data_IF_117409319557
#
_entry.id   IF_117409319557
#
_cell.length_a   1.000
_cell.length_b   1.000
_cell.length_c   1.000
_cell.angle_alpha   90.00
_cell.angle_beta   90.00
_cell.angle_gamma   90.00
#
_symmetry.space_group_name_H-M   'P 1'
#
loop_
_entity.id
_entity.type
_entity.pdbx_description
1 polymer ?
#
# COMPACT_ATOMS: atom_id res chain seq x y z
N UNK A 1 9.98 5.96 -25.28
CA UNK A 1 9.69 5.13 -25.72
C UNK A 1 10.40 4.10 -24.47
N UNK A 2 9.75 3.94 -23.08
CA UNK A 2 10.56 3.12 -21.75
C UNK A 2 10.48 1.47 -22.31
N UNK A 3 10.28 1.16 -20.89
CA UNK A 3 9.75 -0.19 -20.75
C UNK A 3 8.71 -0.81 -21.57
N UNK A 4 7.97 -0.26 -22.41
CA UNK A 4 6.63 -0.70 -23.53
C UNK A 4 7.32 -0.84 -24.60
N UNK A 5 8.66 -0.34 -24.84
CA UNK A 5 9.33 -0.29 -26.39
C UNK A 5 10.04 -1.59 -26.57
N UNK A 6 10.02 -2.37 -25.31
CA UNK A 6 10.79 -3.88 -25.33
C UNK A 6 9.78 -4.68 -24.87
N UNK A 7 8.81 -4.43 -24.00
CA UNK A 7 7.64 -5.31 -23.68
C UNK A 7 6.32 -4.37 -23.13
N UNK A 8 5.99 -4.41 -24.60
CA UNK A 8 4.31 -3.73 -24.67
C UNK A 8 3.26 -4.17 -23.92
N UNK A 9 3.36 -5.17 -23.18
CA UNK A 9 2.41 -5.60 -22.33
C UNK A 9 2.43 -5.69 -20.50
N UNK A 10 3.94 -5.12 -20.49
CA UNK A 10 5.08 -5.26 -19.10
C UNK A 10 3.81 -3.83 -18.34
N UNK A 11 3.40 -4.72 -17.40
CA UNK A 11 2.92 -3.60 -16.27
C UNK A 11 4.17 -3.12 -15.62
N UNK A 12 3.66 -1.35 -15.49
CA UNK A 12 4.97 -0.43 -14.32
C UNK A 12 3.67 0.10 -13.82
N UNK A 13 4.30 0.21 -12.64
CA UNK A 13 3.95 0.18 -11.29
C UNK A 13 4.37 1.76 -10.55
N UNK A 14 3.72 2.72 -10.80
CA UNK A 14 4.15 3.85 -9.84
C UNK A 14 3.90 3.64 -8.27
N UNK A 15 5.18 3.24 -7.77
CA UNK A 15 5.10 3.59 -5.86
C UNK A 15 5.03 5.04 -5.50
N UNK A 16 3.76 5.24 -4.85
CA UNK A 16 3.99 6.96 -4.54
C UNK A 16 4.46 7.04 -3.04
N UNK A 17 5.81 6.12 -2.78
CA UNK A 17 6.47 6.73 -1.82
C UNK A 17 7.21 7.58 -1.59
N UNK A 18 7.07 8.36 -0.55
CA UNK A 18 7.47 9.80 0.00
C UNK A 18 7.07 10.77 -1.26
N UNK A 19 5.57 10.84 -1.94
CA UNK A 19 5.26 12.21 -3.02
C UNK A 19 4.77 13.46 -2.00
N UNK A 20 5.19 12.84 -0.71
CA UNK A 20 4.32 14.13 -0.50
C UNK A 20 5.44 15.02 0.01
N UNK A 21 7.16 14.50 -0.63
CA UNK A 21 7.76 15.64 -0.32
C UNK A 21 7.68 16.60 -1.60
N UNK A 22 6.80 16.02 -2.57
CA UNK A 22 7.05 16.80 -3.78
C UNK A 22 5.35 17.55 -4.26
N UNK A 23 4.49 17.13 -3.50
CA UNK A 23 3.01 17.64 -3.67
C UNK A 23 2.09 17.05 -2.57
N UNK A 24 1.03 17.52 -2.05
CA UNK A 24 0.13 17.97 -0.83
C UNK A 24 -0.70 16.55 -1.15
N UNK A 25 -0.75 15.46 -0.21
CA UNK A 25 -1.44 14.42 -0.35
C UNK A 25 -3.38 15.15 -0.79
N UNK A 26 -4.09 14.11 -1.99
CA UNK A 26 -3.28 12.92 -2.25
C UNK A 26 -3.07 12.90 -3.60
N UNK A 27 -2.06 14.36 -4.35
CA UNK A 27 -1.23 14.00 -5.08
C UNK A 27 -1.59 13.47 -5.83
N UNK A 28 -3.28 14.36 -6.69
CA UNK A 28 -4.31 13.93 -7.37
C UNK A 28 -3.88 14.07 -8.90
N UNK A 29 -3.11 15.32 -9.00
CA UNK A 29 -2.73 15.87 -10.12
C UNK A 29 -1.14 15.38 -10.62
N UNK A 30 -0.55 15.01 -10.00
CA UNK A 30 0.61 14.04 -9.88
C UNK A 30 0.44 12.40 -10.95
N UNK A 31 -0.68 11.81 -10.10
CA UNK A 31 -1.62 10.76 -10.45
C UNK A 31 -1.83 10.75 -12.06
N UNK A 32 -2.66 12.17 -12.22
CA UNK A 32 -3.45 12.73 -13.07
C UNK A 32 -2.40 12.64 -14.25
N UNK A 33 -1.43 12.91 -14.20
CA UNK A 33 -0.43 13.28 -14.90
C UNK A 33 0.54 12.01 -15.64
N UNK A 34 0.77 10.76 -14.98
CA UNK A 34 1.06 9.81 -15.25
C UNK A 34 0.47 8.93 -16.63
N UNK A 35 1.36 8.60 -17.59
CA UNK A 35 1.06 8.06 -18.83
C UNK A 35 -0.06 7.06 -18.38
N UNK A 36 -0.73 6.56 -19.43
CA UNK A 36 -2.03 6.04 -19.21
C UNK A 36 -1.47 4.29 -19.14
N UNK A 37 -2.14 3.51 -18.66
CA UNK A 37 -1.37 2.22 -17.98
C UNK A 37 -0.92 1.96 -17.02
N UNK A 38 -0.24 2.88 -16.66
CA UNK A 38 0.44 3.19 -15.00
C UNK A 38 -0.44 2.30 -13.90
N UNK A 39 0.16 1.78 -12.98
CA UNK A 39 -0.80 1.23 -11.76
C UNK A 39 -0.10 2.14 -10.87
N UNK A 40 -1.07 3.10 -10.12
CA UNK A 40 -0.63 3.98 -9.21
C UNK A 40 -0.61 2.59 -7.64
N UNK A 41 0.26 2.65 -7.19
CA UNK A 41 0.43 1.93 -5.48
C UNK A 41 0.49 2.94 -4.85
N UNK A 42 0.33 3.31 -3.53
CA UNK A 42 -0.19 4.26 -2.46
C UNK A 42 0.20 2.92 -1.48
N UNK A 43 1.14 3.61 -0.47
CA UNK A 43 1.41 2.49 1.01
C UNK A 43 -0.07 3.03 1.84
N UNK A 44 -0.77 1.85 1.97
CA UNK A 44 -1.97 2.08 2.96
C UNK A 44 -1.81 2.58 3.77
N UNK A 45 -0.99 2.44 4.49
CA UNK A 45 -1.17 2.94 5.95
C UNK A 45 -0.72 4.60 5.95
N UNK A 46 0.13 4.91 4.92
CA UNK A 46 0.92 6.68 4.91
C UNK A 46 0.23 7.27 5.15
N UNK A 47 0.26 8.41 6.13
CA UNK A 47 -0.78 9.61 6.51
C UNK A 47 -2.27 9.15 6.97
N UNK A 48 -1.97 7.82 8.01
CA UNK A 48 -3.23 7.53 9.07
C UNK A 48 -2.37 7.75 10.33
N UNK A 49 -3.63 7.71 11.30
CA UNK A 49 -3.65 8.11 12.63
C UNK A 49 -4.10 7.06 13.20
N UNK A 50 -3.28 6.45 14.34
CA UNK A 50 -4.23 5.93 15.10
C UNK A 50 -4.00 6.85 16.58
N UNK A 51 -5.64 5.75 17.66
CA UNK A 51 -5.26 6.36 19.21
C UNK A 51 -4.70 5.36 20.16
N UNK A 52 -3.74 5.36 21.25
CA UNK A 52 -3.26 4.45 21.97
C UNK A 52 -3.23 5.07 23.27
N UNK A 53 -3.93 4.81 24.28
CA UNK A 53 -3.67 5.07 25.26
C UNK A 53 -3.52 6.84 25.89
N UNK A 54 -5.07 7.34 24.72
CA UNK A 54 -5.40 8.53 24.54
C UNK A 54 -4.42 9.61 23.74
N UNK A 55 -3.44 9.24 23.30
CA UNK A 55 -2.39 9.31 22.30
C UNK A 55 -3.13 9.26 21.38
N UNK A 56 -2.22 10.60 20.12
CA UNK A 56 -2.47 10.22 18.50
C UNK A 56 -1.03 10.10 17.98
N UNK A 57 -1.41 9.02 17.49
CA UNK A 57 0.25 8.09 16.96
C UNK A 57 0.08 8.39 15.37
N UNK A 58 0.68 9.32 14.71
CA UNK A 58 1.31 8.96 13.28
C UNK A 58 1.50 7.44 12.82
N UNK A 59 1.05 7.53 11.38
CA UNK A 59 1.59 5.91 10.44
C UNK A 59 1.66 6.13 9.45
N UNK A 60 2.83 5.81 9.08
CA UNK A 60 3.54 5.96 8.04
C UNK A 60 3.64 4.72 7.57
N UNK A 61 4.12 3.34 8.37
CA UNK A 61 4.48 1.97 6.83
C UNK A 61 4.41 0.87 8.28
N UNK A 62 4.20 -0.19 7.37
CA UNK A 62 3.96 -1.38 8.26
C UNK A 62 3.44 -1.59 9.46
N UNK A 63 2.55 -0.89 9.36
CA UNK A 63 1.62 -1.30 10.82
C UNK A 63 0.40 -2.06 10.10
N UNK A 64 0.82 -3.07 10.92
CA UNK A 64 -0.35 -4.46 11.12
C UNK A 64 -1.48 -4.10 11.50
N UNK A 65 -1.45 -3.18 12.69
CA UNK A 65 -2.42 -2.37 13.77
C UNK A 65 -3.34 -1.74 13.05
N UNK A 66 -2.95 -0.71 11.76
CA UNK A 66 -3.39 0.13 11.02
C UNK A 66 -4.62 -0.63 9.78
N UNK A 67 -5.96 -0.79 10.60
CA UNK A 67 -6.37 -1.56 8.99
C UNK A 67 -5.99 -0.20 7.43
N UNK A 68 -6.55 0.78 7.97
CA UNK A 68 -6.27 2.02 6.32
C UNK A 68 -7.81 1.16 5.04
N UNK A 69 -7.64 1.38 4.31
CA UNK A 69 -6.38 2.60 2.99
C UNK A 69 -6.66 4.05 4.37
N UNK A 70 -5.59 4.28 4.45
CA UNK A 70 -5.30 5.69 4.90
C UNK A 70 -6.26 6.70 4.01
N UNK A 71 -6.24 8.02 4.81
CA UNK A 71 -7.37 9.17 3.92
C UNK A 71 -6.51 9.53 2.86
N UNK A 72 -4.89 9.71 2.72
CA UNK A 72 -4.18 9.33 1.82
C UNK A 72 -4.35 8.30 0.80
N UNK A 73 -4.40 7.11 1.09
CA UNK A 73 -4.08 6.22 0.42
C UNK A 73 -5.20 6.10 -0.46
N UNK A 74 -6.88 6.16 0.03
CA UNK A 74 -7.67 6.00 -0.55
C UNK A 74 -8.07 7.42 -1.22
N UNK A 75 -7.28 8.23 -0.89
CA UNK A 75 -7.96 9.03 -2.04
C UNK A 75 -6.56 9.30 -3.11
N UNK A 76 -5.53 8.59 -3.15
CA UNK A 76 -5.12 8.30 -4.32
C UNK A 76 -5.44 7.25 -5.13
N UNK A 77 -6.11 5.94 -4.49
CA UNK A 77 -7.00 4.91 -4.90
C UNK A 77 -8.10 5.98 -5.79
N UNK A 78 -8.87 6.57 -5.78
CA UNK A 78 -9.83 7.21 -5.99
C UNK A 78 -9.41 8.27 -7.06
N UNK A 79 -7.92 9.05 -6.81
CA UNK A 79 -7.29 9.42 -8.17
C UNK A 79 -6.57 8.72 -9.25
N UNK A 80 -6.68 8.15 -8.95
CA UNK A 80 -6.47 6.51 -9.56
C UNK A 80 -7.54 6.41 -10.57
N UNK A 81 -8.39 5.71 -9.97
CA UNK A 81 -9.73 5.73 -10.84
C UNK A 81 -10.54 6.54 -11.98
N UNK A 82 -9.97 7.68 -11.11
CA UNK A 82 -10.49 9.06 -12.08
C UNK A 82 -9.95 9.20 -13.20
N UNK A 83 -9.16 8.59 -13.12
CA UNK A 83 -7.84 9.26 -14.35
C UNK A 83 -7.86 7.87 -14.84
N UNK A 84 -8.47 7.04 -15.14
CA UNK A 84 -8.53 5.57 -15.74
C UNK A 84 -7.70 4.34 -15.70
N UNK A 85 -6.70 5.02 -14.30
CA UNK A 85 -5.96 3.76 -14.09
C UNK A 85 -6.12 2.80 -13.06
N UNK A 86 -5.48 1.61 -13.00
CA UNK A 86 -5.66 0.87 -11.83
C UNK A 86 -4.60 1.11 -10.88
N UNK A 87 -5.22 0.63 -9.40
CA UNK A 87 -4.49 0.75 -8.01
C UNK A 87 -3.90 -0.19 -8.08
N UNK A 88 -3.25 -0.38 -6.81
CA UNK A 88 -2.85 -1.77 -6.44
C UNK A 88 -2.17 -0.91 -5.01
N UNK A 89 -2.58 -1.88 -3.67
CA UNK A 89 -2.14 -1.56 -2.61
C UNK A 89 -0.60 -1.93 -1.77
N UNK A 90 0.60 -1.29 -1.11
CA UNK A 90 1.62 -1.82 -0.51
C UNK A 90 1.20 -1.80 0.60
N UNK A 91 1.35 -2.86 1.44
CA UNK A 91 1.74 -3.02 3.08
C UNK A 91 2.01 -4.32 3.57
N UNK A 92 2.93 -3.92 4.69
CA UNK A 92 3.26 -5.49 5.25
C UNK A 92 2.96 -6.69 6.19
N UNK A 93 2.47 -7.66 4.95
CA UNK A 93 2.02 -9.35 5.61
C UNK A 93 2.58 -9.26 6.98
N UNK A 94 3.98 -9.44 6.70
CA UNK A 94 4.57 -10.29 8.15
C UNK A 94 5.62 -9.08 8.43
N UNK A 95 6.55 -9.61 9.51
CA UNK A 95 7.16 -8.54 9.94
C UNK A 95 8.44 -7.74 9.71
N UNK A 96 8.83 -6.89 10.32
CA UNK A 96 9.40 -6.05 9.56
C UNK A 96 11.08 -6.76 10.28
N UNK A 97 12.28 -6.69 9.80
CA UNK A 97 13.62 -6.87 10.16
C UNK A 97 13.89 -6.53 11.62
N UNK A 98 13.28 -5.55 12.02
CA UNK A 98 13.38 -5.47 13.52
C UNK A 98 12.81 -6.59 14.70
N UNK A 99 11.73 -7.60 14.13
CA UNK A 99 10.83 -8.57 14.36
C UNK A 99 11.02 -9.62 13.68
N UNK A 100 12.13 -10.22 13.19
CA UNK A 100 12.42 -11.18 12.36
C UNK A 100 12.41 -12.50 12.64
N UNK A 101 12.64 -12.60 14.49
CA UNK A 101 12.50 -13.82 15.13
C UNK A 101 11.08 -14.59 15.51
N UNK A 102 9.98 -13.38 15.44
CA UNK A 102 8.96 -13.80 15.79
C UNK A 102 7.68 -14.43 14.76
N UNK A 103 8.08 -16.09 14.33
CA UNK A 103 7.33 -16.58 13.67
C UNK A 103 5.77 -16.17 13.02
N UNK A 104 4.93 -15.60 14.18
CA UNK A 104 3.33 -14.60 14.22
C UNK A 104 3.11 -14.09 15.12
N UNK A 105 2.79 -12.96 14.85
CA UNK A 105 1.70 -11.92 15.61
C UNK A 105 -0.07 -12.58 15.23
N UNK A 106 -0.44 -11.81 16.25
CA UNK A 106 -1.64 -12.42 16.44
C UNK A 106 -3.00 -11.53 15.83
N UNK A 107 -2.36 -10.75 14.61
CA UNK A 107 -3.22 -10.12 13.61
C UNK A 107 -3.42 -10.24 12.38
N UNK A 108 -3.80 -11.86 12.25
CA UNK A 108 -4.75 -12.18 11.11
C UNK A 108 -5.74 -11.38 10.53
N UNK A 109 -6.37 -11.10 11.97
CA UNK A 109 -7.78 -10.67 11.78
C UNK A 109 -7.59 -8.79 11.26
N UNK A 110 -6.77 -8.61 11.59
CA UNK A 110 -6.33 -6.71 11.32
C UNK A 110 -5.81 -7.14 9.66
N UNK A 111 -5.28 -7.96 9.11
CA UNK A 111 -5.02 -8.77 7.78
C UNK A 111 -5.86 -8.81 7.07
N UNK A 112 -7.30 -9.53 7.55
CA UNK A 112 -8.80 -9.84 6.87
C UNK A 112 -9.26 -8.59 6.58
N UNK A 113 -8.94 -7.65 7.32
CA UNK A 113 -10.12 -6.35 7.64
C UNK A 113 -9.66 -4.89 6.75
N UNK A 114 -7.95 -5.73 6.00
CA UNK A 114 -7.24 -4.36 5.28
C UNK A 114 -7.33 -5.12 3.99
N UNK A 115 -7.39 -6.21 3.92
CA UNK A 115 -7.52 -6.80 2.50
C UNK A 115 -9.28 -6.84 2.35
N UNK A 116 -10.11 -6.57 3.30
CA UNK A 116 -11.29 -6.03 2.82
C UNK A 116 -11.70 -5.08 2.55
N UNK A 117 -11.03 -4.27 3.20
CA UNK A 117 -11.78 -2.75 3.30
C UNK A 117 -11.01 -2.31 1.70
N UNK A 118 -9.50 -2.81 1.24
CA UNK A 118 -9.36 -2.64 0.20
C UNK A 118 -10.17 -3.56 -1.26
N UNK A 119 -10.43 -4.46 -0.97
CA UNK A 119 -11.97 -5.12 -1.92
C UNK A 119 -12.75 -4.68 -2.06
N UNK A 120 -13.44 -3.53 -1.25
CA UNK A 120 -14.69 -2.61 -1.10
C UNK A 120 -14.38 -1.16 -1.85
N UNK A 121 -13.40 -0.93 -2.06
CA UNK A 121 -12.99 -0.25 -3.23
C UNK A 121 -12.19 -0.57 -4.63
N UNK A 122 -12.10 -1.82 -4.59
CA UNK A 122 -12.08 -2.28 -6.11
C UNK A 122 -10.81 -2.71 -6.22
N UNK A 123 -9.63 -2.60 -5.21
CA UNK A 123 -8.67 -2.73 -5.29
C UNK A 123 -8.32 -4.37 -5.14
N UNK A 124 -7.47 -4.98 -6.23
CA UNK A 124 -7.39 -6.54 -6.44
C UNK A 124 -5.97 -6.70 -6.39
N UNK A 125 -5.61 -5.98 -6.43
CA UNK A 125 -3.60 -6.02 -6.95
C UNK A 125 -3.02 -5.43 -5.07
N UNK A 126 -1.72 -6.53 -4.45
CA UNK A 126 -1.20 -6.25 -3.68
C UNK A 126 0.36 -6.21 -3.41
N UNK A 127 1.17 -5.66 -3.51
CA UNK A 127 2.83 -5.58 -3.05
C UNK A 127 2.81 -5.35 -1.43
N UNK A 128 3.15 -6.92 -1.02
CA UNK A 128 2.35 -7.50 0.58
C UNK A 128 4.18 -7.83 1.03
N UNK A 129 5.37 -7.35 0.39
CA UNK A 129 6.76 -7.52 0.96
C UNK A 129 7.52 -6.75 0.63
N UNK A 130 8.43 -5.86 1.10
CA UNK A 130 9.50 -4.85 0.46
C UNK A 130 10.97 -5.83 1.27
N UNK A 131 11.75 -6.53 1.82
CA UNK A 131 12.84 -6.53 2.38
C UNK A 131 13.14 -8.04 2.79
N UNK A 132 13.02 -8.86 2.20
CA UNK A 132 13.16 -10.13 1.90
C UNK A 132 12.20 -11.41 2.96
N UNK A 133 12.07 -12.14 2.37
CA UNK A 133 11.21 -13.22 2.60
C UNK A 133 10.94 -13.25 4.22
N UNK A 134 10.11 -13.73 5.07
CA UNK A 134 9.68 -14.07 6.53
C UNK A 134 10.04 -15.75 5.93
N UNK A 135 9.76 -16.30 7.18
CA UNK A 135 10.12 -18.02 7.49
C UNK A 135 8.40 -18.14 6.85
N UNK A 136 8.76 -19.44 5.89
CA UNK A 136 7.39 -19.41 4.74
C UNK A 136 6.69 -19.89 6.40
N UNK A 137 6.99 -20.62 7.52
CA UNK A 137 6.05 -21.10 8.67
C UNK A 137 5.16 -19.96 9.46
N UNK A 138 4.88 -19.42 8.57
CA UNK A 138 4.06 -18.41 9.07
C UNK A 138 2.73 -18.12 9.58
N UNK A 139 1.39 -18.71 9.94
CA UNK A 139 0.15 -17.84 9.93
C UNK A 139 -0.13 -16.74 8.44
N UNK A 140 0.40 -16.16 8.75
CA UNK A 140 0.86 -14.76 7.76
C UNK A 140 1.34 -14.78 6.40
N UNK A 141 2.01 -15.99 6.17
CA UNK A 141 2.11 -16.68 4.88
C UNK A 141 1.25 -17.40 4.52
N UNK A 142 0.31 -17.77 3.39
CA UNK A 142 -0.91 -18.96 3.02
C UNK A 142 0.63 -19.03 1.62
#
# INVERSE_FOLDING_TARGET
RGVHGTAPEADVIAWTWSWDLMAPAPQAELIASLPPGIIVMPDNERGGELEWQGQRLAVDEYSLNYIGPSPRARGQIEAARRSGKRAMARFQVNHTIECATAPNWPLIANLYRKLAALGELGVTDVMASWNFGSNPDTLNCF
#
